data_IF_851279205874
#
_entry.id   IF_851279205874
#
_cell.length_a   1.000
_cell.length_b   1.000
_cell.length_c   1.000
_cell.angle_alpha   90.00
_cell.angle_beta   90.00
_cell.angle_gamma   90.00
#
_symmetry.space_group_name_H-M   'P 1'
#
loop_
_entity.id
_entity.type
_entity.pdbx_description
1 polymer ?
#
# COMPACT_ATOMS: atom_id res chain seq x y z
N UNK A 1 26.46 3.90 -0.32
CA UNK A 1 25.04 3.93 0.10
C UNK A 1 24.83 4.59 1.48
N UNK A 2 24.46 5.04 1.91
CA UNK A 2 24.34 4.99 3.65
C UNK A 2 23.13 4.69 4.35
N UNK A 3 23.21 3.68 5.18
CA UNK A 3 21.81 3.02 5.64
C UNK A 3 21.69 4.04 6.77
N UNK A 4 19.78 3.60 7.13
CA UNK A 4 19.69 4.08 8.41
C UNK A 4 20.19 3.32 9.57
N UNK A 5 20.60 3.48 10.77
CA UNK A 5 20.81 2.14 11.78
C UNK A 5 19.67 1.95 12.51
N UNK A 6 18.74 0.92 12.62
CA UNK A 6 17.65 0.71 12.92
C UNK A 6 16.58 0.28 12.03
N UNK A 7 16.99 0.73 10.71
CA UNK A 7 15.78 0.21 9.65
C UNK A 7 14.85 1.91 8.94
N UNK A 8 14.91 1.80 7.49
CA UNK A 8 14.08 2.66 7.39
C UNK A 8 12.73 2.82 7.96
N UNK A 9 12.02 2.16 8.20
CA UNK A 9 11.04 1.87 8.65
C UNK A 9 10.19 2.49 10.14
N UNK A 10 11.52 2.45 10.83
CA UNK A 10 11.40 3.70 12.32
C UNK A 10 10.78 5.14 11.66
N UNK A 11 11.12 5.70 10.51
CA UNK A 11 10.86 6.93 10.31
C UNK A 11 8.75 7.04 10.25
N UNK A 12 8.58 5.85 9.69
CA UNK A 12 6.85 5.61 9.82
C UNK A 12 6.22 5.35 10.97
N UNK A 13 6.96 4.52 11.89
CA UNK A 13 6.39 4.10 13.19
C UNK A 13 6.79 5.25 14.37
N UNK A 14 7.57 5.72 14.34
CA UNK A 14 7.78 7.63 15.00
C UNK A 14 6.88 8.65 14.72
N UNK A 15 6.48 8.61 13.41
CA UNK A 15 5.55 9.83 12.51
C UNK A 15 3.89 9.19 13.71
N UNK A 16 4.21 7.89 13.44
CA UNK A 16 2.69 7.58 13.74
C UNK A 16 2.62 7.42 15.13
N UNK A 17 3.85 7.51 16.14
CA UNK A 17 3.67 7.76 17.30
C UNK A 17 3.28 9.18 17.88
N UNK A 18 3.52 9.93 17.21
CA UNK A 18 3.56 12.00 16.94
C UNK A 18 2.30 11.86 16.55
N UNK A 19 1.56 11.03 15.74
CA UNK A 19 -0.22 11.16 15.80
C UNK A 19 -1.21 10.45 15.93
N UNK A 20 -0.73 9.75 17.33
CA UNK A 20 -1.30 8.72 18.27
C UNK A 20 -2.33 8.53 17.85
N UNK A 21 -3.50 8.67 18.38
CA UNK A 21 -5.00 7.67 17.92
C UNK A 21 -5.68 7.78 16.22
N UNK A 22 -4.65 9.28 15.81
CA UNK A 22 -5.15 9.76 14.53
C UNK A 22 -5.16 8.65 13.40
N UNK A 23 -3.89 7.79 13.23
CA UNK A 23 -3.59 6.61 12.73
C UNK A 23 -4.84 5.67 12.38
N UNK A 24 -5.41 4.93 11.30
CA UNK A 24 -6.44 3.92 11.88
C UNK A 24 -5.76 2.83 10.63
N UNK A 25 -5.43 1.72 11.41
CA UNK A 25 -4.63 0.76 10.64
C UNK A 25 -5.97 -0.54 10.82
N UNK A 26 -5.60 -1.23 9.38
CA UNK A 26 -6.23 -2.07 8.74
C UNK A 26 -7.34 -1.93 8.01
N UNK A 27 -7.89 -0.23 8.10
CA UNK A 27 -8.99 0.59 7.05
C UNK A 27 -8.67 0.79 5.60
N UNK A 28 -8.78 -0.08 4.89
CA UNK A 28 -8.71 -0.50 3.85
C UNK A 28 -9.86 1.26 3.07
N UNK A 29 -9.36 1.77 2.58
CA UNK A 29 -11.05 2.59 1.25
C UNK A 29 -11.00 1.75 0.96
N UNK A 30 -12.24 2.21 0.15
CA UNK A 30 -12.99 1.31 -0.87
C UNK A 30 -14.25 1.92 -1.68
N UNK A 31 -14.40 3.57 -0.93
CA UNK A 31 -15.62 4.26 -1.45
C UNK A 31 -15.14 5.62 -0.79
N UNK A 32 -15.18 6.72 -2.06
CA UNK A 32 -15.05 8.33 -1.74
C UNK A 32 -15.97 8.78 -2.74
N UNK A 33 -17.04 9.78 -1.57
CA UNK A 33 -17.99 10.52 -2.04
C UNK A 33 -17.88 12.16 -1.86
N UNK A 34 -17.56 12.88 -3.28
CA UNK A 34 -17.28 14.21 -3.14
C UNK A 34 -18.41 15.11 -3.50
N UNK A 35 -19.61 14.16 -3.65
CA UNK A 35 -20.90 15.27 -4.33
C UNK A 35 -21.38 16.67 -3.16
N UNK A 36 -21.06 16.38 -1.78
CA UNK A 36 -21.43 16.97 -0.97
C UNK A 36 -20.23 17.81 -0.48
N UNK A 37 -20.86 19.45 0.24
CA UNK A 37 -19.46 20.07 1.43
C UNK A 37 -18.62 19.53 2.13
N UNK A 38 -19.37 17.87 2.04
CA UNK A 38 -18.17 17.38 3.25
C UNK A 38 -18.00 16.08 2.51
N UNK A 39 -16.57 15.07 2.23
CA UNK A 39 -16.01 13.99 1.39
C UNK A 39 -16.28 13.27 2.56
N UNK A 40 -17.19 11.87 1.99
CA UNK A 40 -17.82 10.67 3.08
C UNK A 40 -16.21 10.07 2.63
N UNK A 41 -15.71 9.11 3.12
CA UNK A 41 -15.26 8.45 3.01
C UNK A 41 -14.75 7.13 3.94
N UNK A 42 -15.30 5.87 2.68
CA UNK A 42 -16.06 4.62 3.16
C UNK A 42 -14.65 3.60 3.28
N UNK A 43 -14.66 2.61 4.51
CA UNK A 43 -13.90 1.74 4.78
C UNK A 43 -14.13 0.37 4.35
N UNK A 44 -13.74 -0.65 4.46
CA UNK A 44 -14.43 -2.11 4.50
C UNK A 44 -14.51 -2.74 5.77
N UNK A 45 -13.89 -2.26 6.57
CA UNK A 45 -13.84 -2.66 8.17
C UNK A 45 -14.94 -2.81 8.87
N UNK A 46 -15.21 -4.36 9.20
CA UNK A 46 -15.88 -5.04 10.11
C UNK A 46 -16.35 -4.92 11.39
N UNK A 47 -15.31 -4.04 12.19
CA UNK A 47 -15.36 -3.69 13.31
C UNK A 47 -16.56 -2.39 13.86
N UNK A 48 -17.04 -2.19 14.66
CA UNK A 48 -17.72 -2.38 15.93
C UNK A 48 -17.21 -0.81 16.01
N UNK A 49 -16.88 0.23 15.24
CA UNK A 49 -16.49 1.98 16.00
C UNK A 49 -17.88 2.51 15.80
N UNK A 50 -17.87 3.57 16.87
CA UNK A 50 -18.39 4.66 16.79
C UNK A 50 -18.83 5.66 15.89
N UNK A 51 -18.99 5.03 14.84
CA UNK A 51 -19.01 5.86 13.35
C UNK A 51 -20.44 6.27 12.91
N UNK A 52 -21.14 7.24 12.50
CA UNK A 52 -21.95 7.09 11.70
C UNK A 52 -22.40 6.12 10.52
N UNK A 53 -22.89 4.99 11.29
CA UNK A 53 -22.79 3.79 10.74
C UNK A 53 -23.94 3.78 9.38
N UNK A 54 -24.10 3.79 8.15
CA UNK A 54 -24.60 3.45 6.89
C UNK A 54 -24.51 2.13 7.09
N UNK A 55 -25.91 1.69 6.95
CA UNK A 55 -25.98 -0.33 6.79
C UNK A 55 -26.57 0.04 5.33
N UNK A 56 -25.59 -0.70 4.73
CA UNK A 56 -25.74 -1.20 3.25
C UNK A 56 -25.52 -2.87 3.60
N UNK A 57 -26.62 -3.29 3.42
CA UNK A 57 -26.53 -4.93 3.52
C UNK A 57 -25.71 -5.02 4.85
N UNK A 58 -25.66 -6.52 5.04
CA UNK A 58 -24.70 -7.42 6.46
C UNK A 58 -23.52 -6.90 6.78
N UNK A 59 -22.80 -5.96 5.76
CA UNK A 59 -21.81 -5.54 6.17
C UNK A 59 -21.48 -4.28 6.79
N UNK A 60 -20.94 -3.94 8.02
CA UNK A 60 -20.53 -2.66 8.76
C UNK A 60 -19.69 -1.33 7.70
N UNK A 61 -20.13 -0.74 6.99
CA UNK A 61 -19.28 0.40 6.91
C UNK A 61 -18.95 1.63 7.61
N UNK A 62 -17.43 1.81 7.91
CA UNK A 62 -17.41 2.85 8.44
C UNK A 62 -16.90 4.08 8.02
N UNK A 63 -17.84 5.00 7.59
CA UNK A 63 -17.54 6.45 6.98
C UNK A 63 -16.91 7.85 7.69
N UNK A 64 -15.93 8.00 7.47
CA UNK A 64 -15.22 9.13 7.81
C UNK A 64 -16.00 11.11 7.03
N UNK A 65 -16.14 11.56 7.46
CA UNK A 65 -16.12 13.01 6.88
C UNK A 65 -15.07 14.20 7.38
N UNK A 66 -15.04 14.55 5.98
CA UNK A 66 -13.78 15.72 6.00
C UNK A 66 -14.16 16.65 4.62
N UNK A 67 -12.71 17.81 4.91
CA UNK A 67 -13.00 19.06 4.27
C UNK A 67 -12.39 18.63 2.92
N UNK A 68 -11.23 17.93 3.13
CA UNK A 68 -10.34 17.61 1.82
C UNK A 68 -9.79 15.95 2.16
N UNK A 69 -9.25 15.50 0.94
CA UNK A 69 -8.68 14.18 0.93
C UNK A 69 -7.29 14.27 0.14
N UNK A 70 -6.30 13.78 0.45
CA UNK A 70 -4.93 13.49 0.55
C UNK A 70 -5.03 11.83 0.08
N UNK A 71 -4.37 11.74 -1.04
CA UNK A 71 -4.15 10.19 -1.94
C UNK A 71 -3.10 9.82 -1.42
N UNK A 72 -2.08 9.65 -0.50
CA UNK A 72 -0.84 8.84 -0.70
C UNK A 72 -0.17 7.16 -0.74
N UNK A 73 -1.54 6.71 -1.72
CA UNK A 73 -1.35 5.58 -2.25
C UNK A 73 -1.01 5.40 -3.56
N UNK A 74 -0.01 4.06 -3.99
CA UNK A 74 0.46 4.09 -5.06
C UNK A 74 -0.76 4.60 -6.64
N UNK A 75 -0.71 5.14 -7.86
CA UNK A 75 -1.95 5.63 -8.17
C UNK A 75 -2.51 4.24 -8.75
N UNK A 76 -1.82 2.93 -9.30
CA UNK A 76 -2.15 1.44 -9.58
C UNK A 76 -3.34 1.17 -8.51
N UNK A 77 -3.25 1.79 -7.13
CA UNK A 77 -4.06 1.20 -5.92
C UNK A 77 -5.57 1.76 -6.06
N UNK A 78 -5.75 3.08 -6.93
CA UNK A 78 -6.86 3.51 -6.88
C UNK A 78 -7.94 3.59 -7.78
N UNK A 79 -7.43 2.26 -8.60
CA UNK A 79 -8.42 1.49 -9.30
C UNK A 79 -9.33 0.54 -8.16
N UNK A 80 -8.99 0.12 -7.12
CA UNK A 80 -9.97 -0.37 -5.97
C UNK A 80 -10.96 0.44 -5.23
N UNK A 81 -10.62 2.04 -5.76
CA UNK A 81 -11.36 2.79 -4.75
C UNK A 81 -12.48 3.62 -5.74
N UNK A 82 -13.53 3.38 -5.43
CA UNK A 82 -14.92 4.15 -6.16
C UNK A 82 -14.94 5.40 -5.84
N UNK A 83 -14.96 6.17 -6.95
CA UNK A 83 -14.94 7.77 -6.33
C UNK A 83 -16.64 8.29 -7.00
N UNK A 84 -17.24 9.06 -6.05
CA UNK A 84 -18.16 10.25 -6.86
C UNK A 84 -17.99 11.33 -6.44
N UNK A 85 -18.24 12.25 -7.30
CA UNK A 85 -18.17 12.18 -8.58
C UNK A 85 -17.10 11.17 -9.51
N UNK A 86 -17.11 10.56 -10.54
CA UNK A 86 -16.12 9.65 -11.09
C UNK A 86 -15.04 10.90 -11.63
N UNK A 87 -13.99 9.87 -11.39
CA UNK A 87 -12.93 10.70 -11.56
C UNK A 87 -12.90 11.16 -13.02
N UNK A 88 -12.32 12.25 -13.38
CA UNK A 88 -11.85 12.70 -14.79
C UNK A 88 -11.34 11.28 -15.37
N UNK A 89 -11.65 11.32 -17.17
CA UNK A 89 -11.07 10.15 -17.65
C UNK A 89 -9.60 10.45 -18.12
N UNK A 90 -8.99 11.38 -18.11
CA UNK A 90 -7.74 11.56 -17.81
C UNK A 90 -6.45 10.74 -17.16
N UNK A 91 -7.47 11.15 -16.27
CA UNK A 91 -6.96 10.50 -14.61
C UNK A 91 -7.26 9.08 -14.38
N UNK A 92 -8.09 8.07 -14.94
CA UNK A 92 -8.36 7.32 -15.17
C UNK A 92 -7.54 6.49 -15.79
N UNK A 93 -7.39 6.56 -17.06
CA UNK A 93 -6.51 6.28 -17.93
C UNK A 93 -4.90 6.24 -17.35
N UNK A 94 -4.76 7.00 -16.68
CA UNK A 94 -3.00 7.51 -16.20
C UNK A 94 -3.24 6.34 -15.04
N UNK A 95 -4.06 6.08 -14.66
CA UNK A 95 -4.03 5.17 -13.33
C UNK A 95 -3.66 4.12 -13.87
N UNK A 96 -4.54 3.35 -14.97
CA UNK A 96 -4.43 2.56 -15.91
C UNK A 96 -2.67 2.06 -16.35
N UNK A 97 -2.62 2.91 -16.92
CA UNK A 97 -0.68 2.78 -17.40
C UNK A 97 0.48 2.83 -16.66
N UNK A 98 0.29 2.82 -15.52
CA UNK A 98 1.26 3.00 -14.03
C UNK A 98 1.41 2.08 -13.52
N UNK A 99 2.21 0.44 -14.24
CA UNK A 99 2.13 -0.54 -13.23
C UNK A 99 3.79 -0.13 -12.24
N UNK A 100 3.44 -0.84 -11.02
CA UNK A 100 4.52 -1.10 -10.54
C UNK A 100 5.96 -2.13 -10.98
N UNK A 101 6.84 -2.05 -10.97
CA UNK A 101 7.66 -2.74 -11.17
C UNK A 101 8.04 -4.03 -10.19
N UNK A 102 8.55 -5.09 -10.43
CA UNK A 102 8.76 -6.37 -9.51
C UNK A 102 9.88 -6.51 -9.20
N UNK A 103 9.98 -6.57 -7.83
CA UNK A 103 11.63 -6.76 -7.07
C UNK A 103 11.69 -7.91 -5.74
N UNK A 104 12.32 -8.75 -5.95
CA UNK A 104 12.78 -9.79 -4.71
C UNK A 104 13.58 -9.36 -4.43
N UNK A 105 13.22 -8.79 -2.47
CA UNK A 105 14.60 -8.29 -1.37
C UNK A 105 14.52 -9.78 -1.04
N UNK A 106 16.56 -10.44 -1.46
CA UNK A 106 16.96 -10.78 -0.76
C UNK A 106 17.67 -11.15 0.41
N UNK A 107 18.01 -11.20 1.40
CA UNK A 107 18.92 -10.83 2.30
C UNK A 107 19.63 -12.57 2.48
N UNK A 108 21.03 -11.90 1.98
CA UNK A 108 22.04 -13.45 2.13
C UNK A 108 22.80 -12.59 3.71
N UNK A 109 23.45 -13.99 3.93
CA UNK A 109 24.86 -14.24 4.59
C UNK A 109 26.07 -12.77 4.52
N UNK A 110 26.94 -13.25 5.26
CA UNK A 110 28.36 -11.56 4.07
C UNK A 110 29.20 -12.62 3.80
N UNK A 111 28.64 -13.51 2.69
CA UNK A 111 29.94 -14.48 2.38
C UNK A 111 31.52 -13.99 1.82
N UNK A 112 30.96 -12.63 1.37
CA UNK A 112 32.25 -11.97 0.95
C UNK A 112 33.10 -11.75 2.63
N UNK A 113 33.04 -11.80 3.29
CA UNK A 113 33.87 -11.45 4.41
C UNK A 113 34.50 -12.71 4.42
N UNK A 114 34.76 -13.87 4.03
CA UNK A 114 35.12 -15.13 4.42
C UNK A 114 36.20 -15.57 3.26
N UNK A 115 37.73 -14.91 3.69
CA UNK A 115 38.91 -15.23 2.61
C UNK A 115 38.74 -15.19 1.13
N UNK A 116 38.72 -14.28 0.68
CA UNK A 116 40.14 -13.75 -0.63
C UNK A 116 39.05 -14.07 -1.82
N UNK A 117 38.61 -13.20 -2.24
CA UNK A 117 38.91 -12.73 -3.91
C UNK A 117 37.88 -11.48 -4.52
N UNK A 118 38.27 -10.37 -4.72
CA UNK A 118 37.36 -9.76 -6.10
C UNK A 118 37.47 -10.99 -6.71
N UNK A 119 35.87 -11.22 -7.37
CA UNK A 119 35.43 -11.39 -8.57
C UNK A 119 34.39 -10.87 -8.79
N UNK A 120 34.64 -10.31 -9.98
CA UNK A 120 33.20 -9.54 -11.04
C UNK A 120 31.88 -10.48 -10.46
N UNK A 121 31.27 -9.96 -9.99
CA UNK A 121 29.93 -10.16 -9.97
C UNK A 121 29.10 -9.67 -10.51
N UNK A 122 28.72 -9.99 -11.84
CA UNK A 122 27.88 -9.87 -12.40
C UNK A 122 26.68 -11.08 -12.33
N UNK A 123 25.65 -10.61 -11.56
CA UNK A 123 24.59 -11.50 -11.30
C UNK A 123 23.21 -11.10 -12.82
N UNK A 124 23.85 -11.60 -13.91
CA UNK A 124 23.03 -12.04 -15.01
C UNK A 124 21.66 -13.32 -14.36
N UNK A 125 20.79 -12.50 -14.41
CA UNK A 125 19.58 -14.00 -13.91
C UNK A 125 18.77 -14.19 -14.68
N UNK A 126 20.12 -14.92 -15.48
CA UNK A 126 19.89 -15.93 -16.45
C UNK A 126 19.39 -17.51 -16.17
N UNK A 127 19.49 -17.83 -14.90
CA UNK A 127 19.48 -19.37 -14.52
C UNK A 127 18.35 -19.43 -13.39
N UNK A 128 17.09 -18.51 -13.22
CA UNK A 128 16.26 -18.47 -12.16
C UNK A 128 15.37 -19.51 -13.13
N UNK A 129 14.96 -20.78 -13.37
CA UNK A 129 14.38 -21.76 -13.26
C UNK A 129 13.24 -22.05 -12.49
N UNK A 130 12.21 -21.04 -11.82
CA UNK A 130 11.77 -21.58 -10.81
C UNK A 130 10.25 -22.06 -11.63
N UNK A 131 9.88 -23.24 -11.31
CA UNK A 131 9.12 -24.55 -11.56
C UNK A 131 7.91 -23.55 -11.02
N UNK A 132 6.89 -22.76 -11.55
CA UNK A 132 5.61 -22.11 -10.87
C UNK A 132 4.89 -23.09 -10.49
N UNK A 133 4.99 -24.62 -10.40
CA UNK A 133 4.29 -25.54 -9.50
C UNK A 133 4.22 -25.28 -8.01
N UNK A 134 5.65 -24.91 -7.62
CA UNK A 134 5.89 -25.10 -6.33
C UNK A 134 4.82 -24.34 -5.35
N UNK A 135 4.73 -22.93 -5.63
CA UNK A 135 4.38 -21.56 -4.89
C UNK A 135 3.06 -21.41 -4.82
N UNK A 136 1.98 -23.05 -5.29
CA UNK A 136 0.81 -22.73 -5.11
C UNK A 136 0.30 -23.53 -3.74
N UNK A 137 1.06 -24.11 -3.09
CA UNK A 137 0.62 -25.17 -2.20
C UNK A 137 1.09 -24.98 -1.25
N UNK A 138 0.68 -23.49 -0.64
CA UNK A 138 0.69 -23.35 0.62
C UNK A 138 -0.24 -22.47 0.92
#
# INVERSE_FOLDING_TARGET
>A
EQKFVGGAGQVSEQMADLLADKGKLSSSITYIDQTDDNIIVETLNHEHYEAIGYVSGDILLIAFQCKYVISSIPPILMVKIHFKPELPSERIQLIQCLPMGAVIKCVKEAFWKIKYRLLFFVFTLQNFKYNIEEIRRE
#
